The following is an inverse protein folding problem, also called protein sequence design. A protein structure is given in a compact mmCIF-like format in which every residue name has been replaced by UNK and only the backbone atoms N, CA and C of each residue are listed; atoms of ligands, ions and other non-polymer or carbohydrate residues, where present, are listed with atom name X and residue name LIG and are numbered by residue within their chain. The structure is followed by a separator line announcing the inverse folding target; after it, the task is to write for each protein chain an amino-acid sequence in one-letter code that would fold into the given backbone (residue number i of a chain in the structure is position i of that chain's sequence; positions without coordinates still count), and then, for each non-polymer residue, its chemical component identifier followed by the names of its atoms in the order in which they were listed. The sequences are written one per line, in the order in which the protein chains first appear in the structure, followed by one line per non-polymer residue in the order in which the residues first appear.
data_IF_050770758816
#
_entry.id   IF_050770758816
#
_cell.length_a   1.000
_cell.length_b   1.000
_cell.length_c   1.000
_cell.angle_alpha   90.00
_cell.angle_beta   90.00
_cell.angle_gamma   90.00
#
_symmetry.space_group_name_H-M   'P 1'
#
loop_
_entity.id
_entity.type
_entity.pdbx_description
1 polymer ?
#
# COMPACT_ATOMS: atom_id res chain seq x y z
N UNK A 1 -28.26 22.46 4.56
CA UNK A 1 -27.44 21.27 4.43
C UNK A 1 -26.40 20.36 4.86
N UNK A 2 -26.80 19.41 6.11
CA UNK A 2 -26.62 19.44 6.83
C UNK A 2 -25.30 18.28 6.24
N UNK A 3 -23.86 17.89 6.99
CA UNK A 3 -22.92 17.14 7.24
C UNK A 3 -23.29 15.57 6.34
N UNK A 4 -24.17 15.42 7.23
CA UNK A 4 -25.36 14.12 6.71
C UNK A 4 -25.45 13.67 5.55
N UNK A 5 -26.13 15.06 5.01
CA UNK A 5 -26.81 14.68 3.21
C UNK A 5 -25.24 15.03 1.95
N UNK A 6 -23.99 15.38 2.85
CA UNK A 6 -22.94 15.46 1.88
C UNK A 6 -22.02 14.27 2.14
N UNK A 7 -22.66 13.24 3.27
CA UNK A 7 -21.73 12.16 3.63
C UNK A 7 -22.46 11.35 3.12
N UNK A 8 -23.82 10.79 3.07
CA UNK A 8 -24.45 10.61 1.96
C UNK A 8 -24.76 10.26 0.51
N UNK A 9 -24.39 11.38 -0.26
CA UNK A 9 -23.98 11.29 -1.34
C UNK A 9 -22.72 11.01 -1.92
N UNK A 10 -21.63 10.32 -1.20
CA UNK A 10 -20.66 9.24 -1.21
C UNK A 10 -20.54 8.05 -1.53
N UNK A 11 -20.32 7.21 -2.35
CA UNK A 11 -21.09 5.98 -2.66
C UNK A 11 -20.03 5.05 -1.81
N UNK A 12 -19.54 5.12 -0.78
CA UNK A 12 -18.96 3.82 0.43
C UNK A 12 -19.13 4.42 1.59
N UNK A 13 -20.48 4.43 2.25
CA UNK A 13 -20.43 4.37 3.04
C UNK A 13 -20.46 3.16 3.84
N UNK A 14 -19.64 3.34 4.53
CA UNK A 14 -19.51 2.08 5.96
C UNK A 14 -19.98 2.48 7.12
N UNK A 15 -20.56 2.32 7.86
CA UNK A 15 -21.50 2.69 8.88
C UNK A 15 -20.68 3.31 9.98
N UNK A 16 -19.02 2.68 10.01
CA UNK A 16 -18.17 3.50 10.91
C UNK A 16 -18.22 4.97 10.15
N UNK A 17 -18.26 5.39 9.46
CA UNK A 17 -18.28 6.47 9.03
C UNK A 17 -19.48 7.49 10.08
N UNK A 18 -20.28 7.08 9.94
CA UNK A 18 -21.23 8.00 10.52
C UNK A 18 -21.32 7.47 12.55
N UNK A 19 -20.39 6.82 13.08
CA UNK A 19 -20.06 6.35 14.76
C UNK A 19 -19.38 7.93 14.86
N UNK A 20 -18.24 8.39 14.82
CA UNK A 20 -17.93 9.64 15.32
C UNK A 20 -19.18 11.10 15.53
N UNK A 21 -20.42 10.54 14.83
CA UNK A 21 -21.36 11.58 15.22
C UNK A 21 -22.68 11.33 16.02
N UNK A 22 -21.88 9.64 16.49
CA UNK A 22 -23.56 9.47 17.44
C UNK A 22 -23.59 10.03 18.93
N UNK A 23 -21.93 10.42 19.26
CA UNK A 23 -21.55 11.18 20.68
C UNK A 23 -22.54 12.27 20.23
N UNK A 24 -21.91 13.05 19.08
CA UNK A 24 -22.46 14.14 18.99
C UNK A 24 -23.93 14.33 18.93
N UNK A 25 -24.37 13.54 18.10
CA UNK A 25 -26.40 13.17 18.40
C UNK A 25 -27.05 13.47 19.71
N UNK A 26 -26.39 11.83 20.58
CA UNK A 26 -26.54 11.75 22.32
C UNK A 26 -26.13 13.28 23.16
N UNK A 27 -24.78 13.42 22.57
CA UNK A 27 -24.93 14.42 23.92
C UNK A 27 -25.14 16.01 23.14
N UNK A 28 -26.23 16.51 21.52
CA UNK A 28 -26.69 17.63 21.97
C UNK A 28 -28.32 17.23 22.42
N UNK A 29 -28.83 15.34 22.09
CA UNK A 29 -30.08 15.66 22.56
C UNK A 29 -30.17 16.00 24.01
N UNK A 30 -28.93 15.34 24.84
CA UNK A 30 -28.81 14.99 26.30
C UNK A 30 -28.74 16.48 27.05
N UNK A 31 -29.53 16.92 28.26
CA UNK A 31 -29.17 18.05 28.88
C UNK A 31 -28.13 18.65 28.98
N UNK A 32 -27.00 17.59 29.50
CA UNK A 32 -25.87 17.69 29.99
C UNK A 32 -24.48 18.90 29.15
N UNK A 33 -24.63 19.18 28.70
CA UNK A 33 -24.17 21.26 27.87
C UNK A 33 -24.57 21.66 28.89
N UNK A 34 -26.06 21.80 29.54
CA UNK A 34 -26.53 22.87 30.46
C UNK A 34 -26.24 22.60 31.69
N UNK A 35 -25.82 21.66 32.15
CA UNK A 35 -25.31 20.88 34.00
C UNK A 35 -24.19 21.90 33.69
N UNK A 36 -22.81 21.65 33.12
CA UNK A 36 -21.66 22.09 33.17
C UNK A 36 -20.81 22.25 31.67
N UNK A 37 -21.29 23.57 31.12
CA UNK A 37 -20.54 23.48 29.94
C UNK A 37 -19.17 23.70 29.39
N UNK A 38 -18.48 24.27 30.13
CA UNK A 38 -16.98 24.40 30.27
C UNK A 38 -16.44 22.65 30.57
N UNK A 39 -16.76 21.84 31.51
CA UNK A 39 -16.26 20.76 31.12
C UNK A 39 -16.75 19.97 29.67
N UNK A 40 -17.78 20.40 29.53
CA UNK A 40 -18.63 20.02 28.37
C UNK A 40 -17.67 19.72 27.11
N UNK A 41 -17.60 21.48 26.78
CA UNK A 41 -16.80 21.74 25.65
C UNK A 41 -15.04 21.31 25.65
N UNK A 42 -14.35 20.86 26.59
CA UNK A 42 -13.24 20.41 27.21
C UNK A 42 -13.41 19.02 26.78
N UNK A 43 -14.15 18.34 27.05
CA UNK A 43 -14.14 17.25 27.04
C UNK A 43 -14.41 16.62 25.75
N UNK A 44 -15.38 17.58 25.12
CA UNK A 44 -15.76 17.25 23.95
C UNK A 44 -14.83 17.38 22.53
N UNK A 45 -14.24 18.68 22.82
CA UNK A 45 -12.66 18.63 22.07
C UNK A 45 -11.66 17.58 22.32
N UNK A 46 -11.04 17.82 23.56
CA UNK A 46 -10.25 16.49 23.64
C UNK A 46 -10.67 15.16 22.51
N UNK A 47 -12.15 14.37 23.21
CA UNK A 47 -12.27 13.37 22.67
C UNK A 47 -11.79 13.03 21.17
N UNK A 48 -12.57 14.65 19.93
CA UNK A 48 -12.60 14.84 19.04
C UNK A 48 -11.00 15.07 18.48
N UNK A 49 -10.36 15.43 19.45
CA UNK A 49 -8.98 15.76 18.55
C UNK A 49 -8.34 14.18 18.73
N UNK A 50 -8.95 13.77 20.63
CA UNK A 50 -8.35 12.14 20.15
C UNK A 50 -8.54 11.49 18.80
N UNK A 51 -9.83 10.87 18.33
CA UNK A 51 -10.71 10.50 17.55
C UNK A 51 -9.43 11.19 15.72
N UNK A 52 -9.23 12.36 15.97
CA UNK A 52 -8.91 12.99 14.91
C UNK A 52 -7.22 12.74 14.51
N UNK A 53 -6.24 12.43 15.91
CA UNK A 53 -4.99 11.67 15.79
C UNK A 53 -5.24 10.42 15.03
N UNK A 54 -5.97 9.86 15.89
CA UNK A 54 -6.24 7.89 15.76
C UNK A 54 -6.65 7.87 13.66
N UNK A 55 -7.51 8.65 13.65
CA UNK A 55 -7.86 7.99 12.58
C UNK A 55 -7.11 8.86 11.32
N UNK A 56 -6.84 10.10 12.27
CA UNK A 56 -6.21 11.26 10.86
C UNK A 56 -5.23 11.24 10.44
N UNK A 57 -4.22 10.78 11.67
CA UNK A 57 -2.94 9.87 11.66
C UNK A 57 -2.96 8.48 11.82
N UNK A 58 -2.83 7.94 13.17
CA UNK A 58 -2.16 6.48 13.14
C UNK A 58 -2.67 5.71 12.28
N UNK A 59 -4.03 6.05 11.63
CA UNK A 59 -4.63 4.95 10.87
C UNK A 59 -4.53 5.35 9.34
N UNK A 60 -4.40 6.20 9.08
CA UNK A 60 -3.81 6.60 7.45
C UNK A 60 -2.58 7.38 7.15
N UNK A 61 -1.91 7.49 8.06
CA UNK A 61 -0.81 8.01 7.49
C UNK A 61 0.57 7.26 7.11
N UNK A 62 0.19 6.05 7.20
CA UNK A 62 0.78 5.11 6.51
C UNK A 62 0.23 4.45 4.90
N UNK A 63 -0.38 5.37 4.78
CA UNK A 63 -1.04 4.91 3.41
C UNK A 63 -0.64 5.95 2.24
N UNK A 64 0.07 7.02 2.46
CA UNK A 64 -0.12 8.28 1.34
C UNK A 64 1.80 7.81 1.18
N UNK A 65 2.41 7.69 2.61
CA UNK A 65 4.07 7.44 2.35
C UNK A 65 4.11 6.11 1.25
N UNK A 66 3.79 4.79 1.27
CA UNK A 66 3.83 3.88 0.76
C UNK A 66 3.59 4.28 -0.70
N UNK A 67 2.25 5.24 -0.96
CA UNK A 67 1.96 5.22 -2.16
C UNK A 67 3.05 6.30 -2.87
N UNK A 68 3.53 6.95 -2.42
CA UNK A 68 4.63 7.72 -2.59
C UNK A 68 6.15 6.97 -3.16
N UNK A 69 5.94 5.86 -2.12
CA UNK A 69 7.48 4.77 -2.25
C UNK A 69 6.90 4.39 -3.76
N UNK A 70 5.97 3.68 -4.01
CA UNK A 70 5.24 2.99 -5.21
C UNK A 70 5.28 3.86 -6.25
N UNK A 71 4.79 4.77 -6.10
CA UNK A 71 4.81 5.74 -7.28
C UNK A 71 6.21 6.17 -7.96
N UNK A 72 6.98 6.58 -6.74
CA UNK A 72 8.57 6.65 -7.47
C UNK A 72 9.52 5.60 -7.62
N UNK A 73 9.06 4.58 -7.18
CA UNK A 73 9.89 3.16 -7.62
C UNK A 73 9.24 2.82 -9.12
N UNK A 74 7.71 2.78 -9.17
CA UNK A 74 7.42 2.10 -10.37
C UNK A 74 7.06 2.90 -11.54
N UNK A 75 6.69 4.85 -11.38
CA UNK A 75 6.62 4.93 -12.01
C UNK A 75 7.56 6.01 -13.09
N UNK A 76 8.46 4.81 -13.86
CA UNK A 76 9.74 5.56 -14.28
C UNK A 76 9.37 6.25 -15.73
N UNK A 77 9.37 6.98 -16.21
CA UNK A 77 8.82 7.78 -17.19
C UNK A 77 9.39 7.10 -18.36
N UNK A 78 10.95 6.99 -18.36
CA UNK A 78 11.49 6.09 -19.12
C UNK A 78 12.41 5.19 -18.32
N UNK A 79 12.45 4.27 -18.62
CA UNK A 79 13.38 2.65 -18.20
C UNK A 79 14.05 2.22 -18.57
N UNK A 80 15.58 2.25 -18.34
CA UNK A 80 16.55 1.02 -18.92
C UNK A 80 16.47 -0.21 -18.26
N UNK A 81 16.24 -1.10 -18.70
CA UNK A 81 16.32 -2.37 -17.92
C UNK A 81 17.67 -3.27 -18.31
N UNK A 82 18.15 -3.64 -17.58
CA UNK A 82 19.02 -4.73 -17.86
C UNK A 82 18.86 -5.86 -17.43
N UNK A 83 19.25 -6.53 -18.05
CA UNK A 83 18.56 -7.92 -17.91
C UNK A 83 19.73 -9.04 -17.38
N UNK A 84 19.49 -9.27 -16.24
CA UNK A 84 20.81 -10.33 -15.45
C UNK A 84 21.20 -11.35 -16.43
N UNK A 85 22.60 -11.80 -16.29
CA UNK A 85 23.13 -12.51 -17.45
C UNK A 85 22.60 -14.43 -16.93
N UNK A 86 22.02 -14.86 -15.63
CA UNK A 86 21.04 -16.10 -15.58
C UNK A 86 19.76 -16.13 -15.14
N UNK A 87 19.19 -14.99 -15.09
CA UNK A 87 17.31 -15.13 -14.60
C UNK A 87 16.69 -14.12 -15.67
N UNK A 88 15.29 -14.60 -16.07
CA UNK A 88 14.16 -13.74 -16.23
C UNK A 88 14.26 -12.45 -16.06
N UNK A 89 14.94 -11.89 -14.86
CA UNK A 89 15.02 -10.29 -13.76
C UNK A 89 16.03 -9.51 -14.62
N UNK A 90 15.64 -8.27 -14.57
CA UNK A 90 16.02 -7.38 -14.93
C UNK A 90 15.88 -6.34 -14.04
N UNK A 91 17.23 -5.36 -13.74
CA UNK A 91 17.00 -3.90 -12.91
C UNK A 91 17.06 -3.03 -13.95
N UNK A 92 15.76 -2.43 -13.63
CA UNK A 92 15.28 -1.36 -14.35
C UNK A 92 15.67 0.14 -13.63
N UNK A 93 16.22 1.50 -14.42
CA UNK A 93 16.34 2.58 -13.85
C UNK A 93 16.16 3.62 -14.50
N UNK A 94 15.48 4.99 -14.09
CA UNK A 94 15.27 5.94 -14.74
C UNK A 94 16.49 6.35 -15.89
N UNK A 95 15.98 5.88 -17.05
CA UNK A 95 17.07 6.39 -17.95
C UNK A 95 17.10 8.05 -18.44
N UNK A 96 17.85 8.72 -18.52
CA UNK A 96 18.29 10.38 -18.84
C UNK A 96 18.01 10.51 -20.23
N UNK A 97 16.96 11.86 -20.81
CA UNK A 97 17.12 11.60 -22.12
C UNK A 97 18.41 12.31 -22.58
N UNK A 98 18.98 12.71 -22.27
CA UNK A 98 19.63 13.82 -22.35
C UNK A 98 21.20 13.58 -22.91
N UNK A 99 21.64 11.84 -21.93
CA UNK A 99 23.35 11.97 -22.28
C UNK A 99 23.42 10.69 -23.23
N UNK A 100 22.15 9.91 -23.67
CA UNK A 100 22.54 8.78 -24.79
C UNK A 100 22.48 9.39 -25.83
N UNK A 101 23.39 9.71 -26.81
CA UNK A 101 23.43 9.86 -28.04
C UNK A 101 23.97 8.96 -29.01
N UNK A 102 23.79 7.93 -27.74
CA UNK A 102 24.61 6.78 -28.68
C UNK A 102 23.38 5.15 -28.06
N UNK A 103 22.78 5.26 -28.82
CA UNK A 103 22.07 3.82 -28.42
C UNK A 103 20.23 3.92 -29.18
N UNK A 104 20.77 4.06 -30.86
CA UNK A 104 19.48 3.38 -31.93
C UNK A 104 19.07 1.74 -31.48
N UNK A 105 18.40 1.42 -30.64
CA UNK A 105 18.88 0.38 -30.01
C UNK A 105 17.63 0.02 -28.37
N UNK A 106 17.74 0.73 -27.45
CA UNK A 106 17.18 1.08 -26.73
C UNK A 106 15.44 0.55 -26.81
N UNK A 107 15.22 -0.24 -26.46
CA UNK A 107 14.08 -0.76 -26.52
C UNK A 107 13.11 -0.48 -25.00
N UNK A 108 12.31 0.50 -25.68
CA UNK A 108 11.31 1.31 -24.60
C UNK A 108 10.65 0.00 -23.59
N UNK A 109 11.65 -0.37 -22.44
CA UNK A 109 10.92 -1.21 -21.29
C UNK A 109 9.24 -0.62 -20.86
N UNK A 110 8.48 -1.97 -21.18
CA UNK A 110 7.08 -1.39 -20.48
C UNK A 110 7.46 -1.85 -19.22
N UNK A 111 6.72 -1.12 -18.13
CA UNK A 111 6.88 -1.89 -16.34
C UNK A 111 5.23 -1.78 -16.00
N UNK A 112 5.03 -2.94 -15.45
CA UNK A 112 4.19 -3.25 -15.43
C UNK A 112 4.10 -3.34 -13.23
N UNK A 113 3.55 -2.45 -12.48
CA UNK A 113 3.98 -2.81 -11.17
C UNK A 113 2.29 -3.29 -10.44
N UNK A 114 2.26 -4.35 -10.21
CA UNK A 114 0.70 -4.88 -9.38
C UNK A 114 1.02 -4.44 -7.79
N UNK A 115 0.13 -4.12 -6.87
CA UNK A 115 -0.31 -4.00 -5.64
C UNK A 115 -1.07 -4.30 -4.98
N UNK A 116 -1.26 -5.31 -4.33
CA UNK A 116 -1.58 -6.24 -3.59
C UNK A 116 -1.88 -5.04 -1.79
N UNK A 117 -3.12 -4.84 -1.47
CA UNK A 117 -2.93 -4.17 -0.45
C UNK A 117 -3.90 -5.25 0.41
N UNK A 118 -3.72 -5.63 1.52
CA UNK A 118 -4.24 -6.65 2.21
C UNK A 118 -4.35 -6.22 3.14
N UNK A 119 -5.72 -6.42 3.90
CA UNK A 119 -6.43 -5.57 5.28
C UNK A 119 -5.79 -4.52 5.79
N UNK A 120 -5.83 -3.51 5.07
CA UNK A 120 -5.96 -1.95 5.19
C UNK A 120 -6.64 -1.48 3.96
N UNK A 121 -6.72 -0.02 4.60
CA UNK A 121 -7.38 1.28 4.16
C UNK A 121 -7.04 1.24 2.34
N UNK A 122 -8.60 1.46 1.99
CA UNK A 122 -8.60 1.34 0.75
C UNK A 122 -7.65 2.52 -0.16
N UNK A 123 -6.50 2.12 -1.03
CA UNK A 123 -5.69 3.13 -1.25
C UNK A 123 -6.08 3.58 -2.12
N UNK A 124 -6.27 5.16 -2.24
CA UNK A 124 -6.71 6.26 -3.21
C UNK A 124 -6.00 6.52 -4.13
N UNK A 125 -6.24 6.21 -5.47
CA UNK A 125 -5.96 5.18 -6.64
C UNK A 125 -5.48 6.86 -7.37
N UNK A 126 -5.75 7.91 -7.14
CA UNK A 126 -5.58 9.24 -7.76
C UNK A 126 -4.28 9.93 -6.81
N UNK A 127 -4.09 9.54 -6.02
CA UNK A 127 -2.58 9.86 -5.54
C UNK A 127 -1.54 9.23 -6.07
N UNK A 128 -1.63 8.82 -7.20
CA UNK A 128 -0.63 7.71 -7.92
C UNK A 128 -0.42 8.46 -9.47
N UNK A 129 -1.36 9.81 -9.31
CA UNK A 129 -1.25 10.99 -10.76
C UNK A 129 -1.17 9.91 -11.82
N UNK A 130 -1.91 8.87 -12.24
CA UNK A 130 -1.64 8.16 -13.57
C UNK A 130 -2.76 8.81 -14.33
N UNK A 131 -2.13 8.70 -15.62
CA UNK A 131 -2.99 9.13 -16.68
C UNK A 131 -3.71 8.48 -16.94
N UNK A 132 -5.29 9.04 -17.47
CA UNK A 132 -6.16 8.36 -17.77
C UNK A 132 -6.27 7.17 -19.29
N UNK A 133 -5.14 7.74 -20.13
CA UNK A 133 -4.62 6.98 -20.92
C UNK A 133 -3.49 5.90 -20.87
N UNK A 134 -3.97 4.65 -20.82
CA UNK A 134 -3.03 3.45 -20.54
C UNK A 134 -1.69 3.73 -21.34
N UNK A 135 -1.84 4.46 -22.68
CA UNK A 135 -0.68 4.34 -23.47
C UNK A 135 0.79 5.20 -23.68
N UNK A 136 0.30 6.16 -22.54
CA UNK A 136 0.98 7.66 -22.30
C UNK A 136 2.12 7.33 -21.50
N UNK A 137 2.15 6.31 -20.41
CA UNK A 137 3.36 5.94 -19.87
C UNK A 137 4.02 4.79 -19.98
N UNK A 138 5.10 4.72 -19.97
CA UNK A 138 5.84 3.33 -20.09
C UNK A 138 5.68 2.18 -18.63
N UNK A 139 5.47 3.27 -18.16
CA UNK A 139 5.15 2.60 -16.37
C UNK A 139 3.50 2.60 -15.72
N UNK A 140 3.07 1.71 -15.41
CA UNK A 140 1.97 1.24 -14.84
C UNK A 140 1.91 0.78 -13.55
N UNK A 141 0.85 1.08 -12.61
CA UNK A 141 0.86 0.35 -11.21
C UNK A 141 -0.51 -0.09 -11.44
N UNK A 142 -1.21 -1.12 -10.64
CA UNK A 142 -2.31 -1.70 -10.56
C UNK A 142 -2.64 -1.74 -9.53
N UNK A 143 -3.60 -1.29 -8.64
CA UNK A 143 -3.70 -1.48 -7.59
C UNK A 143 -5.34 -2.17 -7.25
N UNK A 144 -4.75 -3.51 -6.37
CA UNK A 144 -5.93 -4.20 -5.92
C UNK A 144 -5.80 -4.10 -4.30
N UNK A 145 -7.12 -3.77 -3.87
CA UNK A 145 -7.73 -3.65 -2.59
C UNK A 145 -8.13 -5.26 -2.37
N UNK A 146 -7.89 -5.92 -1.60
CA UNK A 146 -8.26 -7.45 -0.60
C UNK A 146 -8.73 -7.18 0.35
N UNK A 147 -9.36 -6.09 0.82
CA UNK A 147 -9.97 -6.14 1.81
C UNK A 147 -11.36 -7.03 1.85
N UNK A 148 -11.57 -7.40 2.89
CA UNK A 148 -12.94 -9.04 3.02
C UNK A 148 -12.57 -10.20 1.75
N UNK A 149 -11.43 -10.31 1.45
CA UNK A 149 -11.33 -11.45 0.65
C UNK A 149 -10.60 -12.37 1.35
N UNK A 150 -11.40 -13.52 1.30
CA UNK A 150 -10.75 -15.02 2.07
C UNK A 150 -9.24 -14.95 1.95
N UNK A 151 -8.84 -16.05 3.05
CA UNK A 151 -7.37 -15.87 3.05
C UNK A 151 -6.83 -17.33 2.25
N UNK A 152 -7.92 -18.45 1.39
CA UNK A 152 -7.77 -19.30 0.21
C UNK A 152 -7.06 -18.02 -0.87
N UNK A 153 -8.58 -17.31 -1.51
CA UNK A 153 -8.48 -16.44 -2.11
C UNK A 153 -7.44 -15.62 -2.79
N UNK A 154 -6.74 -15.04 -1.16
CA UNK A 154 -5.94 -13.81 -1.38
C UNK A 154 -4.37 -14.99 -1.53
N UNK A 155 -4.31 -16.10 -1.03
CA UNK A 155 -2.90 -16.77 -1.52
C UNK A 155 -3.22 -17.28 -2.70
N UNK A 156 -4.11 -17.69 -3.56
CA UNK A 156 -4.10 -18.10 -4.78
C UNK A 156 -3.44 -17.15 -5.48
N UNK A 157 -4.39 -15.84 -5.75
CA UNK A 157 -3.46 -14.67 -6.34
C UNK A 157 -2.14 -14.04 -6.16
N UNK A 158 -1.78 -14.33 -4.84
CA UNK A 158 -0.70 -14.12 -4.72
C UNK A 158 0.26 -15.28 -5.38
N UNK A 159 0.16 -16.48 -4.98
CA UNK A 159 0.55 -17.47 -6.31
C UNK A 159 0.67 -17.46 -7.34
N UNK A 160 -0.11 -16.67 -8.16
CA UNK A 160 -0.41 -16.45 -9.84
C UNK A 160 0.12 -15.53 -9.82
N UNK A 161 0.55 -14.59 -9.09
CA UNK A 161 1.23 -13.22 -9.39
C UNK A 161 2.32 -13.65 -9.60
N UNK A 162 3.30 -12.29 -10.74
CA UNK A 162 4.66 -12.65 -10.93
C UNK A 162 5.72 -12.06 -9.97
N UNK A 163 6.74 -12.73 -9.58
CA UNK A 163 8.13 -12.86 -8.88
C UNK A 163 8.98 -12.67 -9.80
N UNK A 164 9.29 -11.79 -8.64
CA UNK A 164 11.45 -11.69 -9.31
C UNK A 164 12.19 -12.54 -8.17
N UNK A 165 13.67 -12.58 -8.21
CA UNK A 165 14.57 -13.26 -7.89
C UNK A 165 14.71 -12.66 -6.40
N UNK A 166 15.38 -13.27 -5.33
CA UNK A 166 14.96 -12.25 -4.15
C UNK A 166 16.88 -11.82 -3.99
N UNK A 167 17.48 -12.75 -4.73
CA UNK A 167 19.10 -12.79 -4.43
C UNK A 167 19.75 -11.64 -5.71
N UNK A 168 18.58 -11.45 -6.64
CA UNK A 168 19.02 -9.61 -7.07
C UNK A 168 18.19 -8.70 -6.43
N UNK A 169 17.26 -9.04 -6.35
CA UNK A 169 16.58 -7.95 -5.13
C UNK A 169 17.41 -7.46 -4.20
N UNK A 170 18.06 -8.63 -3.37
CA UNK A 170 18.83 -8.06 -2.24
C UNK A 170 20.09 -7.30 -2.53
N UNK A 171 20.50 -7.49 -3.64
CA UNK A 171 21.95 -6.63 -3.97
C UNK A 171 21.49 -5.35 -5.08
N UNK A 172 20.12 -5.11 -5.34
CA UNK A 172 19.58 -4.15 -6.16
C UNK A 172 19.87 -2.69 -4.89
N UNK A 173 19.80 -1.61 -5.42
CA UNK A 173 19.49 -0.43 -4.73
C UNK A 173 18.67 -0.15 -3.88
N UNK A 174 17.98 1.19 -3.22
CA UNK A 174 17.22 1.17 -3.01
C UNK A 174 15.99 1.77 -3.92
N UNK A 175 16.29 2.38 -4.85
CA UNK A 175 16.11 3.24 -5.80
C UNK A 175 16.07 2.63 -7.15
N UNK A 176 16.57 0.89 -7.26
CA UNK A 176 16.32 -0.19 -8.43
C UNK A 176 15.20 -0.31 -8.63
N UNK A 177 14.53 -0.47 -9.44
CA UNK A 177 13.51 -1.69 -10.05
C UNK A 177 13.77 -3.02 -10.29
N UNK A 178 13.33 -3.86 -9.43
CA UNK A 178 13.76 -5.22 -9.58
C UNK A 178 12.80 -5.90 -10.40
N UNK A 179 12.68 -6.34 -11.16
CA UNK A 179 11.08 -6.97 -12.51
C UNK A 179 11.66 -8.34 -13.17
N UNK A 180 10.71 -9.03 -13.23
CA UNK A 180 10.13 -10.35 -14.34
C UNK A 180 10.18 -9.32 -15.49
N UNK A 181 10.89 -9.99 -16.94
CA UNK A 181 10.92 -9.83 -17.97
C UNK A 181 9.60 -11.42 -18.50
N UNK A 182 8.30 -10.52 -18.65
CA UNK A 182 7.65 -11.70 -18.99
C UNK A 182 7.12 -11.47 -20.13
N UNK A 183 7.33 -10.70 -21.20
CA UNK A 183 7.33 -10.88 -22.92
C UNK A 183 8.48 -9.54 -23.17
N UNK A 184 8.86 -9.94 -24.36
CA UNK A 184 9.81 -8.50 -25.15
C UNK A 184 9.18 -7.19 -24.78
N UNK A 185 10.27 -6.36 -23.79
CA UNK A 185 9.85 -5.05 -23.84
C UNK A 185 8.84 -5.05 -22.56
N UNK A 186 7.97 -5.66 -22.27
CA UNK A 186 7.44 -6.00 -20.88
C UNK A 186 7.57 -6.54 -19.48
N UNK A 187 8.30 -5.54 -18.71
CA UNK A 187 8.39 -6.24 -17.51
C UNK A 187 7.50 -5.80 -16.38
N UNK A 188 7.22 -6.99 -15.24
CA UNK A 188 6.84 -7.09 -14.46
C UNK A 188 6.89 -7.46 -12.74
N UNK A 189 6.50 -6.77 -11.68
CA UNK A 189 6.70 -7.05 -10.41
C UNK A 189 5.34 -6.90 -9.32
N UNK A 190 5.40 -7.88 -8.34
CA UNK A 190 4.14 -7.17 -7.70
C UNK A 190 4.45 -7.16 -5.94
N UNK A 191 4.07 -5.96 -5.60
CA UNK A 191 3.97 -6.23 -4.41
C UNK A 191 3.03 -6.12 -3.71
N UNK A 192 3.26 -6.75 -2.22
CA UNK A 192 2.40 -6.77 -1.29
C UNK A 192 2.47 -5.72 0.20
N UNK A 193 1.59 -4.81 0.07
CA UNK A 193 1.49 -3.85 1.35
C UNK A 193 -0.17 -4.52 1.95
N UNK A 194 0.73 -5.06 3.53
CA UNK A 194 0.27 -5.35 4.44
C UNK A 194 0.71 -4.60 6.06
N UNK A 195 -0.39 -3.97 6.86
CA UNK A 195 -0.07 -3.83 7.76
C UNK A 195 0.85 -4.51 8.88
N UNK A 196 1.15 -4.15 9.74
CA UNK A 196 2.18 -5.45 10.89
C UNK A 196 1.48 -6.07 12.27
N UNK A 197 -0.07 -4.88 12.47
CA UNK A 197 -0.72 -5.59 12.88
C UNK A 197 -1.63 -6.54 12.27
N UNK A 198 -1.80 -6.71 11.21
CA UNK A 198 -2.47 -8.07 10.34
C UNK A 198 -1.72 -9.10 10.19
N UNK A 199 -2.69 -10.73 10.14
CA UNK A 199 -2.04 -12.03 9.91
C UNK A 199 -0.80 -11.94 8.86
N UNK A 200 0.52 -12.00 8.74
CA UNK A 200 1.32 -12.38 7.74
C UNK A 200 0.77 -14.04 7.01
N UNK A 201 -0.24 -14.76 7.83
CA UNK A 201 -0.16 -16.27 7.23
C UNK A 201 -2.01 -16.32 6.34
N UNK A 202 -2.42 -14.76 6.40
CA UNK A 202 -3.02 -14.53 5.08
C UNK A 202 -2.42 -14.69 4.31
N UNK A 203 -1.50 -13.86 3.95
CA UNK A 203 -0.81 -13.91 2.75
C UNK A 203 0.31 -15.09 2.27
N UNK A 204 1.32 -15.58 3.36
CA UNK A 204 2.37 -16.33 3.79
C UNK A 204 2.23 -17.24 4.71
N UNK A 205 1.39 -18.35 4.83
CA UNK A 205 1.49 -18.84 5.87
C UNK A 205 2.81 -20.03 6.61
N UNK A 206 2.55 -20.41 7.74
CA UNK A 206 4.37 -21.21 8.07
C UNK A 206 4.47 -22.37 7.33
N UNK A 207 5.43 -22.35 6.39
CA UNK A 207 5.74 -23.50 5.82
C UNK A 207 4.99 -22.94 4.44
N UNK A 208 5.39 -22.09 4.01
CA UNK A 208 5.15 -21.58 2.74
C UNK A 208 6.68 -21.67 1.66
N UNK A 209 6.98 -22.29 1.04
CA UNK A 209 8.16 -22.57 0.11
C UNK A 209 8.56 -22.01 -1.29
N UNK A 210 7.03 -22.03 -1.95
CA UNK A 210 6.69 -21.60 -3.42
C UNK A 210 7.04 -19.66 -3.72
N UNK A 211 6.95 -19.23 -2.71
CA UNK A 211 7.76 -17.51 -2.66
C UNK A 211 8.19 -17.65 -1.67
N UNK A 212 8.65 -15.87 -1.30
CA UNK A 212 8.69 -15.31 -0.30
C UNK A 212 8.25 -13.80 -0.73
N UNK A 213 8.26 -13.28 0.78
CA UNK A 213 8.11 -11.94 0.80
C UNK A 213 9.43 -11.10 1.34
N UNK A 214 10.07 -10.34 0.26
CA UNK A 214 11.23 -9.41 0.89
C UNK A 214 10.62 -8.59 1.42
N UNK A 215 11.09 -7.76 2.46
CA UNK A 215 10.83 -6.25 2.90
C UNK A 215 11.46 -5.19 1.85
N UNK A 216 10.55 -4.83 1.27
CA UNK A 216 11.08 -3.43 0.49
C UNK A 216 11.35 -1.99 0.87
N UNK A 217 10.52 -1.86 2.01
CA UNK A 217 10.15 -0.68 2.65
C UNK A 217 8.73 -0.73 3.45
N UNK A 218 9.22 0.37 4.57
CA UNK A 218 7.84 0.38 5.44
C UNK A 218 8.14 1.42 6.47
N UNK A 219 6.43 2.00 7.02
CA UNK A 219 6.09 3.06 7.15
C UNK A 219 5.98 3.22 8.55
N UNK A 220 5.70 3.81 9.66
CA UNK A 220 4.86 4.45 10.61
C UNK A 220 4.96 5.92 10.98
N UNK A 221 3.68 6.28 11.54
CA UNK A 221 3.25 5.38 12.61
C UNK A 221 1.60 4.84 11.59
N UNK A 222 1.27 3.22 11.83
CA UNK A 222 0.35 2.98 10.52
C UNK A 222 -0.39 1.82 11.59
N UNK A 223 -2.04 2.01 11.59
CA UNK A 223 -2.66 1.11 12.83
C UNK A 223 -3.89 0.42 12.08
N UNK A 224 -3.73 -0.37 11.59
CA UNK A 224 -5.38 -1.03 11.43
C UNK A 224 -6.37 -1.48 12.90
N UNK A 225 -7.44 -0.85 12.60
CA UNK A 225 -8.24 -1.02 13.89
C UNK A 225 -8.89 -2.46 13.88
N UNK A 226 -8.57 -3.01 12.79
CA UNK A 226 -9.11 -4.87 13.55
C UNK A 226 -8.52 -5.31 14.14
N UNK A 227 -7.75 -4.73 14.87
CA UNK A 227 -6.31 -6.08 15.32
C UNK A 227 -5.62 -4.91 16.13
N UNK A 228 -5.99 -3.82 16.97
CA UNK A 228 -6.13 -3.19 18.31
C UNK A 228 -5.37 -3.57 19.46
N UNK A 229 -6.01 -4.73 19.60
CA UNK A 229 -5.10 -5.89 20.93
C UNK A 229 -3.91 -5.83 20.45
N UNK A 230 -3.58 -6.49 19.22
CA UNK A 230 -2.08 -6.79 18.92
C UNK A 230 -1.18 -5.64 18.78
N UNK A 231 -1.58 -4.25 18.26
CA UNK A 231 -1.19 -3.15 18.48
C UNK A 231 -0.80 -2.64 19.81
N UNK A 232 -2.04 -2.93 20.81
CA UNK A 232 -1.53 -2.28 22.22
C UNK A 232 -0.20 -3.31 23.10
N UNK A 233 -0.39 -4.94 22.84
CA UNK A 233 0.48 -5.56 23.36
C UNK A 233 1.97 -5.01 23.05
N UNK A 234 2.14 -4.58 21.31
CA UNK A 234 3.11 -4.26 21.10
C UNK A 234 3.63 -3.28 20.03
N UNK A 235 3.33 -1.93 20.59
CA UNK A 235 2.53 -0.76 19.44
C UNK A 235 4.00 -0.61 18.63
N UNK A 236 4.92 -0.24 18.88
CA UNK A 236 6.20 0.32 18.13
C UNK A 236 6.50 -1.32 16.68
N UNK A 237 6.16 -2.26 17.49
CA UNK A 237 6.48 -2.73 16.01
C UNK A 237 5.14 -3.22 15.17
N UNK A 238 4.18 -2.82 15.43
CA UNK A 238 3.04 -3.61 15.05
C UNK A 238 1.92 -2.34 14.34
N UNK A 239 2.50 -0.85 14.54
CA UNK A 239 2.07 0.44 14.30
C UNK A 239 2.57 0.73 12.33
N UNK A 240 2.78 -0.49 12.23
CA UNK A 240 4.00 -0.19 10.88
C UNK A 240 2.85 -0.45 9.25
N UNK A 241 2.88 0.10 8.28
CA UNK A 241 2.41 -0.38 6.92
C UNK A 241 3.73 -1.12 6.78
N UNK A 242 4.07 -2.37 6.22
CA UNK A 242 5.20 -2.77 5.15
C UNK A 242 4.79 -2.98 3.43
N UNK A 243 5.59 -3.26 3.03
CA UNK A 243 5.95 -3.55 1.57
C UNK A 243 6.82 -4.16 1.28
N UNK A 244 6.18 -5.08 0.57
CA UNK A 244 7.04 -6.65 0.38
C UNK A 244 7.08 -6.91 -1.39
N UNK A 245 8.22 -6.83 -1.67
CA UNK A 245 8.55 -7.69 -3.26
C UNK A 245 7.90 -8.75 -3.12
N UNK A 246 7.14 -9.60 -3.84
CA UNK A 246 6.99 -11.14 -4.33
C UNK A 246 7.92 -11.69 -4.98
N UNK A 247 9.27 -12.69 -4.45
CA UNK A 247 10.31 -13.14 -4.86
C UNK A 247 10.30 -14.50 -4.86
N UNK A 248 11.42 -15.02 -5.53
CA UNK A 248 10.88 -16.44 -5.61
C UNK A 248 12.28 -16.90 -4.62
N UNK A 249 12.30 -18.12 -3.86
CA UNK A 249 12.99 -18.61 -2.62
C UNK A 249 14.16 -18.90 -3.24
N UNK A 250 15.03 -18.76 -3.43
CA UNK A 250 16.54 -19.01 -4.62
C UNK A 250 17.48 -19.87 -3.27
N UNK A 251 16.92 -19.56 -2.01
CA UNK A 251 18.02 -20.54 -1.12
C UNK A 251 16.76 -21.60 -0.75
N UNK A 252 16.42 -22.97 -1.33
CA UNK A 252 16.28 -24.22 -0.52
C UNK A 252 16.57 -23.79 1.02
N UNK A 253 15.84 -23.80 2.36
CA UNK A 253 16.10 -23.96 3.43
C UNK A 253 16.21 -25.63 3.59
#
# INVERSE_FOLDING_TARGET
MSGLAVLSAIPHQEPRFLIPALPGIVLSTWRWHRLAPGRFWCLWVVFNAVLAIGYGVVHQAGVVPVLDFVSRTSALATAECRSAPAAPDAVCTSANPVSDGAARGAHTARIRTTVLFVSTYMAPRHLLAQPANNDARQARIELHDLVGMDGDEIRSLVRNSTRVSCALLQKSRADELVARQTQPGLFERTLVVIPASADMARVAPAGTTDYALAPVYSYGPHVNFDHVAEVLQRPWQRSRLGVFALCDDDNPR
#
